data_IF_021392516417
#
_entry.id   IF_021392516417
#
_cell.length_a   1.000
_cell.length_b   1.000
_cell.length_c   1.000
_cell.angle_alpha   90.00
_cell.angle_beta   90.00
_cell.angle_gamma   90.00
#
_symmetry.space_group_name_H-M   'P 1'
#
loop_
_entity.id
_entity.type
_entity.pdbx_description
1 polymer ?
#
# COMPACT_ATOMS: atom_id res chain seq x y z
N UNK A 1 -26.99 -57.04 -12.64
CA UNK A 1 -27.10 -56.42 -11.46
C UNK A 1 -25.44 -56.61 -10.81
N UNK A 2 -24.30 -55.96 -11.39
CA UNK A 2 -23.91 -55.92 -10.02
C UNK A 2 -22.91 -54.22 -9.88
N UNK A 3 -23.27 -53.54 -8.97
CA UNK A 3 -23.13 -52.39 -8.07
C UNK A 3 -21.66 -52.34 -7.91
N UNK A 4 -21.02 -51.54 -7.94
CA UNK A 4 -20.60 -50.59 -6.55
C UNK A 4 -19.40 -51.01 -5.90
N UNK A 5 -18.28 -50.47 -6.16
CA UNK A 5 -16.61 -50.57 -5.54
C UNK A 5 -16.14 -49.52 -5.69
N UNK A 6 -16.35 -48.21 -6.52
CA UNK A 6 -15.45 -47.13 -6.66
C UNK A 6 -15.75 -46.29 -5.60
N UNK A 7 -15.31 -45.55 -4.40
CA UNK A 7 -15.17 -44.59 -3.66
C UNK A 7 -14.30 -45.10 -2.57
N UNK A 8 -13.74 -44.24 -2.30
CA UNK A 8 -12.40 -43.59 -0.93
C UNK A 8 -11.26 -43.89 -1.94
N UNK A 9 -10.81 -42.99 -3.15
CA UNK A 9 -9.51 -42.32 -3.07
C UNK A 9 -9.89 -40.83 -2.08
N UNK A 10 -9.26 -41.58 -0.65
CA UNK A 10 -8.81 -40.31 0.32
C UNK A 10 -7.97 -39.66 -0.60
N UNK A 11 -8.22 -38.60 -0.94
CA UNK A 11 -7.44 -36.88 -1.23
C UNK A 11 -7.00 -36.91 0.08
N UNK A 12 -5.48 -37.29 0.07
CA UNK A 12 -4.76 -36.32 1.36
C UNK A 12 -5.02 -35.02 1.34
N UNK A 13 -5.68 -34.45 2.06
CA UNK A 13 -5.96 -33.16 2.26
C UNK A 13 -4.64 -32.52 2.43
N UNK A 14 -4.15 -31.73 1.28
CA UNK A 14 -3.08 -30.88 1.69
C UNK A 14 -3.41 -30.32 3.08
N UNK A 15 -2.62 -30.06 3.93
CA UNK A 15 -2.54 -28.58 4.92
C UNK A 15 -2.75 -27.76 4.15
N UNK A 16 -3.53 -26.84 4.70
CA UNK A 16 -4.02 -25.28 4.12
C UNK A 16 -2.64 -24.73 4.85
N UNK A 17 -2.28 -23.94 3.96
CA UNK A 17 -0.67 -23.16 4.20
C UNK A 17 -0.80 -22.57 5.41
N UNK A 18 0.01 -22.67 6.41
CA UNK A 18 0.08 -22.22 7.44
C UNK A 18 0.00 -20.19 7.51
N UNK A 19 -1.36 -19.65 7.75
CA UNK A 19 -1.28 -18.20 7.43
C UNK A 19 -0.32 -17.62 8.77
N UNK A 20 0.55 -17.44 8.41
CA UNK A 20 1.26 -16.33 9.55
C UNK A 20 0.40 -15.26 9.52
N UNK A 21 -0.09 -14.72 10.64
CA UNK A 21 -0.21 -13.03 10.59
C UNK A 21 0.74 -12.38 10.13
N UNK A 22 -0.16 -10.76 8.98
CA UNK A 22 1.18 -10.17 8.76
C UNK A 22 1.46 -9.21 9.92
N UNK A 23 2.63 -9.22 9.94
CA UNK A 23 3.04 -7.79 11.28
C UNK A 23 2.78 -6.60 10.78
N UNK A 24 2.45 -5.84 11.83
CA UNK A 24 2.84 -3.93 11.24
C UNK A 24 3.88 -3.72 10.37
N UNK A 25 5.25 -4.26 10.56
CA UNK A 25 6.40 -4.00 9.37
C UNK A 25 5.83 -4.76 8.12
N UNK A 26 5.56 -5.77 7.61
CA UNK A 26 4.67 -6.09 6.86
C UNK A 26 3.88 -5.65 6.01
N UNK A 27 3.13 -4.62 6.77
CA UNK A 27 2.23 -4.12 5.78
C UNK A 27 2.92 -2.56 5.65
N UNK A 28 3.91 -1.96 6.73
CA UNK A 28 4.43 -0.56 5.78
C UNK A 28 5.39 -0.79 5.24
N UNK A 29 6.33 -1.97 5.08
CA UNK A 29 7.25 -2.45 4.05
C UNK A 29 6.16 -3.13 2.71
N UNK A 30 5.52 -3.46 2.77
CA UNK A 30 4.26 -3.35 1.89
C UNK A 30 4.18 -2.44 0.78
N UNK A 31 2.86 -1.39 1.59
CA UNK A 31 2.83 -0.14 1.65
C UNK A 31 4.00 0.99 0.89
N UNK A 32 5.27 1.25 1.14
CA UNK A 32 6.46 1.35 0.70
C UNK A 32 6.80 1.03 -1.15
N UNK A 33 7.17 -0.11 -0.65
CA UNK A 33 7.26 -1.08 -2.22
C UNK A 33 5.98 -0.59 -3.13
N UNK A 34 4.35 -0.69 -2.45
CA UNK A 34 3.74 -0.07 -3.65
C UNK A 34 3.38 1.31 -3.84
N UNK A 35 4.20 2.35 -3.11
CA UNK A 35 4.07 3.61 -3.67
C UNK A 35 5.41 3.82 -3.89
N UNK A 36 6.54 3.18 -3.97
CA UNK A 36 7.70 3.32 -5.01
C UNK A 36 7.73 2.85 -6.42
N UNK A 37 6.81 1.71 -6.63
CA UNK A 37 6.29 1.40 -7.81
C UNK A 37 5.64 2.63 -8.71
N UNK A 38 4.79 3.00 -8.19
CA UNK A 38 4.06 4.22 -8.56
C UNK A 38 4.37 6.05 -8.70
N UNK A 39 4.92 5.91 -7.58
CA UNK A 39 5.81 7.17 -7.47
C UNK A 39 7.06 7.30 -8.22
N UNK A 40 8.33 6.26 -8.54
CA UNK A 40 9.35 6.25 -9.29
C UNK A 40 9.11 6.86 -11.17
N UNK A 41 7.44 7.17 -10.83
CA UNK A 41 7.56 7.81 -12.35
C UNK A 41 7.02 8.80 -13.04
N UNK A 42 6.92 9.31 -11.53
CA UNK A 42 6.56 10.59 -11.50
C UNK A 42 7.59 11.80 -11.50
N UNK A 43 7.57 13.05 -11.91
CA UNK A 43 8.52 14.05 -12.23
C UNK A 43 8.35 14.83 -10.67
N UNK A 44 9.40 15.94 -10.50
CA UNK A 44 9.35 16.27 -9.67
C UNK A 44 8.54 17.41 -9.21
N UNK A 45 7.96 17.86 -10.06
CA UNK A 45 6.51 18.54 -9.37
C UNK A 45 5.28 18.34 -9.25
N UNK A 46 5.42 17.00 -9.85
CA UNK A 46 4.42 16.25 -9.56
C UNK A 46 4.31 15.40 -8.02
N UNK A 47 5.70 15.09 -7.81
CA UNK A 47 6.23 14.57 -6.22
C UNK A 47 5.90 15.97 -5.36
N UNK A 48 5.94 17.22 -5.40
CA UNK A 48 6.14 18.02 -4.34
C UNK A 48 4.67 18.86 -4.57
N UNK A 49 3.83 18.80 -5.41
CA UNK A 49 2.24 18.27 -5.41
C UNK A 49 1.62 17.96 -4.79
N UNK A 50 1.70 16.75 -4.74
CA UNK A 50 1.01 15.10 -4.23
C UNK A 50 2.16 15.43 -2.53
N UNK A 51 3.07 15.70 -2.25
CA UNK A 51 3.56 15.93 -0.76
C UNK A 51 2.81 16.81 -0.19
N UNK A 52 3.03 17.80 -0.88
CA UNK A 52 1.99 18.84 -0.35
C UNK A 52 0.48 19.04 0.16
N UNK A 53 -0.50 17.67 -0.53
CA UNK A 53 -1.77 17.49 -0.37
C UNK A 53 -1.70 16.27 0.77
N UNK A 54 -1.00 15.39 0.84
CA UNK A 54 -0.50 15.24 1.97
C UNK A 54 -0.17 15.44 3.39
N UNK A 55 0.70 16.58 3.42
CA UNK A 55 0.42 16.99 4.43
C UNK A 55 -0.51 18.02 4.88
N UNK A 56 -0.86 18.56 4.11
CA UNK A 56 -2.35 18.82 4.62
C UNK A 56 -3.25 18.13 5.18
N UNK A 57 -3.79 16.52 5.28
CA UNK A 57 -4.38 16.03 5.20
C UNK A 57 -3.53 15.16 6.89
N UNK A 58 -2.35 14.67 6.44
CA UNK A 58 -1.80 14.15 7.55
C UNK A 58 -2.03 15.74 9.29
N UNK A 59 -1.63 17.02 8.30
CA UNK A 59 -1.72 18.05 9.68
C UNK A 59 -3.51 18.60 10.85
N UNK A 60 -4.26 17.47 9.67
CA UNK A 60 -5.45 17.44 10.70
C UNK A 60 -5.70 17.03 12.11
N UNK A 61 -6.50 17.35 12.82
CA UNK A 61 -6.44 16.94 14.49
C UNK A 61 -7.06 15.44 14.29
N UNK A 62 -7.67 15.12 13.51
CA UNK A 62 -8.28 13.61 13.96
C UNK A 62 -7.11 12.81 12.75
N UNK A 63 -6.27 13.01 12.59
CA UNK A 63 -5.35 11.86 11.23
C UNK A 63 -5.02 11.00 12.80
N UNK A 64 -4.65 9.57 12.17
CA UNK A 64 -4.58 8.30 12.82
C UNK A 64 -3.58 7.89 11.84
N UNK A 65 -2.94 6.96 12.41
CA UNK A 65 -1.73 5.91 11.59
C UNK A 65 -2.63 4.58 11.78
N UNK A 66 -3.63 4.56 10.91
CA UNK A 66 -4.96 3.43 10.93
C UNK A 66 -4.25 2.60 9.57
N UNK A 67 -3.92 1.28 10.23
CA UNK A 67 -3.23 0.39 9.15
C UNK A 67 -4.16 0.12 7.49
N UNK A 68 -5.65 -0.32 8.33
CA UNK A 68 -6.28 -0.72 6.98
C UNK A 68 -7.26 0.17 6.51
N UNK A 69 -7.52 0.81 7.59
CA UNK A 69 -9.29 1.72 7.44
C UNK A 69 -9.01 2.73 6.13
N UNK A 70 -9.38 3.02 5.38
CA UNK A 70 -9.46 3.63 4.31
C UNK A 70 -10.32 5.22 4.32
N UNK A 71 -10.00 5.74 5.35
CA UNK A 71 -10.61 7.11 5.60
C UNK A 71 -10.40 8.57 4.92
N UNK A 72 -9.15 8.54 4.57
CA UNK A 72 -8.61 9.98 3.90
C UNK A 72 -8.88 9.75 2.50
N UNK A 73 -9.22 11.13 2.00
CA UNK A 73 -8.99 11.47 0.55
C UNK A 73 -8.26 12.28 0.05
N UNK A 74 -6.93 12.15 -0.49
CA UNK A 74 -5.89 12.93 -0.78
C UNK A 74 -6.32 13.53 -2.96
N UNK A 75 -6.70 14.84 -2.69
CA UNK A 75 -7.42 15.32 -4.06
C UNK A 75 -6.18 15.13 -4.86
N UNK A 76 -6.10 14.48 -6.13
CA UNK A 76 -5.11 14.38 -7.49
C UNK A 76 -4.32 13.62 -7.21
N UNK A 77 -4.14 12.53 -6.40
CA UNK A 77 -3.49 11.93 -5.76
C UNK A 77 -3.09 10.61 -7.01
N UNK A 78 -4.06 9.85 -7.38
CA UNK A 78 -4.34 9.17 -8.89
C UNK A 78 -5.43 9.71 -9.25
N UNK A 79 -5.73 9.06 -10.59
CA UNK A 79 -6.91 9.71 -11.42
C UNK A 79 -8.43 9.60 -11.38
N UNK A 80 -8.36 8.42 -10.22
CA UNK A 80 -9.41 7.96 -9.67
C UNK A 80 -9.93 8.69 -8.34
N UNK A 81 -10.71 9.59 -8.94
CA UNK A 81 -11.64 11.20 -7.64
C UNK A 81 -12.36 10.89 -6.63
N UNK A 82 -11.84 9.34 -6.35
CA UNK A 82 -12.99 8.59 -5.02
C UNK A 82 -12.24 7.87 -4.34
N UNK A 83 -10.97 7.60 -4.61
CA UNK A 83 -10.10 6.70 -3.92
C UNK A 83 -9.84 7.12 -2.19
N UNK A 84 -10.01 6.15 -1.22
CA UNK A 84 -9.55 6.40 -0.23
C UNK A 84 -8.30 5.65 0.66
N UNK A 85 -7.53 6.41 1.29
CA UNK A 85 -6.23 5.80 1.75
C UNK A 85 -6.46 5.52 3.25
N UNK A 86 -5.70 4.67 3.72
CA UNK A 86 -5.38 4.29 4.98
C UNK A 86 -4.50 5.72 5.86
N UNK A 87 -4.19 5.74 7.15
CA UNK A 87 -3.56 6.77 7.40
C UNK A 87 -1.83 6.05 7.80
N UNK A 88 -1.97 5.26 7.67
CA UNK A 88 -0.47 4.25 7.20
C UNK A 88 0.08 4.57 5.87
N UNK A 89 -0.75 4.25 4.93
CA UNK A 89 -0.34 4.21 3.38
C UNK A 89 -0.13 6.06 3.08
N UNK A 90 -0.62 6.41 3.60
CA UNK A 90 -0.21 7.97 3.44
C UNK A 90 0.99 8.48 3.95
N UNK A 91 1.06 7.98 5.24
CA UNK A 91 3.19 8.07 5.78
C UNK A 91 3.85 7.62 5.08
N UNK A 92 3.43 6.31 4.67
CA UNK A 92 4.95 5.63 3.68
C UNK A 92 4.58 5.80 2.38
N UNK A 93 3.42 6.76 1.78
CA UNK A 93 3.38 7.57 0.47
C UNK A 93 4.73 8.58 0.75
N UNK A 94 4.23 9.36 1.97
CA UNK A 94 5.37 10.92 2.25
C UNK A 94 6.86 10.41 2.53
N UNK A 95 6.97 9.16 2.82
CA UNK A 95 8.60 8.38 3.41
C UNK A 95 9.33 8.67 1.85
N UNK A 96 8.16 7.84 0.81
CA UNK A 96 8.68 7.51 -0.68
C UNK A 96 8.97 9.14 -1.19
N UNK A 97 7.89 9.58 -0.97
CA UNK A 97 8.34 11.47 -1.63
C UNK A 97 9.82 11.73 -1.46
N UNK A 98 9.72 11.49 0.19
CA UNK A 98 11.03 12.43 0.27
C UNK A 98 12.08 12.25 0.10
N UNK A 99 12.05 10.56 -0.09
CA UNK A 99 13.54 9.86 -0.63
C UNK A 99 13.76 10.08 -2.32
N UNK A 100 12.33 10.24 -2.60
CA UNK A 100 12.46 10.47 -4.31
C UNK A 100 13.19 11.73 -4.58
N UNK A 101 12.49 12.96 -3.57
CA UNK A 101 12.54 14.31 -3.95
C UNK A 101 14.29 14.13 -3.34
N UNK A 102 15.03 14.01 -2.49
CA UNK A 102 16.29 13.63 -2.12
C UNK A 102 17.01 13.38 -3.34
N UNK A 103 17.00 11.93 -3.97
CA UNK A 103 17.70 11.20 -4.80
C UNK A 103 17.65 12.44 -5.86
N UNK A 104 16.51 13.04 -6.53
CA UNK A 104 16.62 14.03 -7.49
C UNK A 104 17.46 15.23 -7.29
N UNK A 105 17.33 15.58 -6.14
CA UNK A 105 18.38 16.85 -6.18
C UNK A 105 19.87 16.64 -5.91
N UNK A 106 20.48 15.07 -5.51
CA UNK A 106 21.62 14.70 -5.56
C UNK A 106 21.93 14.01 -7.16
N UNK A 107 21.20 13.81 -8.28
CA UNK A 107 21.66 13.63 -9.53
C UNK A 107 21.69 14.92 -10.30
N UNK A 108 21.70 16.08 -10.33
CA UNK A 108 21.27 17.53 -10.15
C UNK A 108 22.69 18.15 -10.11
N UNK A 109 23.95 17.48 -9.87
CA UNK A 109 25.77 18.01 -9.24
C UNK A 109 25.84 17.37 -9.92
#
# INVERSE_FOLDING_TARGET
MNRLRRLFRREKVKPSPNIIPLTEQDIDMSLRIFWTKIAREWDIERIRQVKTQILAVIKQVDFEKNLLERRYVVEGLIEESQQRYSGASLLALLEVLDTLERLSAHNKE
#
